data_IF_231428685390
#
_entry.id   IF_231428685390
#
_cell.length_a   1.000
_cell.length_b   1.000
_cell.length_c   1.000
_cell.angle_alpha   90.00
_cell.angle_beta   90.00
_cell.angle_gamma   90.00
#
_symmetry.space_group_name_H-M   'P 1'
#
loop_
_entity.id
_entity.type
_entity.pdbx_description
1 polymer ?
#
# COMPACT_ATOMS: atom_id res chain seq x y z
N UNK A 1 5.80 -12.61 15.43
CA UNK A 1 4.54 -13.28 15.98
C UNK A 1 4.19 -13.87 17.09
N UNK A 2 5.29 -14.62 17.26
CA UNK A 2 5.20 -15.22 18.87
C UNK A 2 4.42 -14.86 20.01
N UNK A 3 4.80 -13.40 20.11
CA UNK A 3 3.66 -13.01 21.27
C UNK A 3 2.46 -12.74 21.13
N UNK A 4 2.57 -12.52 19.65
CA UNK A 4 0.41 -12.62 19.32
C UNK A 4 -0.12 -13.64 19.63
N UNK A 5 0.96 -14.76 19.54
CA UNK A 5 0.24 -16.37 19.83
C UNK A 5 -0.16 -16.42 21.41
N UNK A 6 0.94 -15.82 21.50
CA UNK A 6 1.02 -16.14 23.36
C UNK A 6 -0.28 -15.68 24.21
N UNK A 7 -0.04 -14.01 23.46
CA UNK A 7 -1.84 -13.55 24.15
C UNK A 7 -2.80 -13.98 23.45
N UNK A 8 -3.25 -14.63 22.32
CA UNK A 8 -4.61 -14.87 21.88
C UNK A 8 -4.45 -16.83 22.21
N UNK A 9 -3.82 -17.11 23.87
CA UNK A 9 -3.68 -18.68 23.66
C UNK A 9 -5.00 -19.31 23.75
N UNK A 10 -6.20 -18.67 24.36
CA UNK A 10 -7.34 -18.80 24.96
C UNK A 10 -8.87 -18.82 23.52
N UNK A 11 -7.74 -17.07 23.04
CA UNK A 11 -8.85 -16.40 21.51
C UNK A 11 -9.40 -17.68 20.78
N UNK A 12 -10.70 -17.25 20.29
CA UNK A 12 -10.95 -17.99 19.19
C UNK A 12 -10.02 -17.93 18.14
N UNK A 13 -10.21 -19.25 16.82
CA UNK A 13 -9.47 -18.93 15.98
C UNK A 13 -9.70 -17.72 15.12
N UNK A 14 -10.60 -17.25 14.68
CA UNK A 14 -11.13 -16.22 13.72
C UNK A 14 -10.41 -14.95 14.20
N UNK A 15 -10.40 -14.67 15.42
CA UNK A 15 -9.27 -13.52 16.13
C UNK A 15 -7.77 -13.69 16.34
N UNK A 16 -7.53 -14.62 16.38
CA UNK A 16 -5.79 -15.34 15.85
C UNK A 16 -5.94 -14.92 14.15
N UNK A 17 -6.48 -15.35 13.33
CA UNK A 17 -6.65 -15.01 11.66
C UNK A 17 -6.50 -13.54 12.03
N UNK A 18 -7.28 -13.11 12.58
CA UNK A 18 -7.56 -11.48 12.13
C UNK A 18 -6.65 -10.21 12.65
N UNK A 19 -5.89 -11.28 13.74
CA UNK A 19 -5.00 -10.41 14.33
C UNK A 19 -3.19 -10.88 13.33
N UNK A 20 -3.36 -12.03 13.01
CA UNK A 20 -1.94 -12.06 12.52
C UNK A 20 -2.11 -11.64 10.90
N UNK A 21 -2.97 -11.78 10.02
CA UNK A 21 -2.99 -11.44 8.64
C UNK A 21 -2.69 -10.00 8.68
N UNK A 22 -2.76 -8.80 9.26
CA UNK A 22 -2.00 -7.61 8.90
C UNK A 22 -0.81 -7.56 9.12
N UNK A 23 -0.39 -8.07 10.41
CA UNK A 23 0.99 -7.97 10.37
C UNK A 23 2.39 -9.39 9.38
N UNK A 24 1.42 -9.77 9.08
CA UNK A 24 1.93 -11.12 8.01
C UNK A 24 1.90 -10.30 6.91
N UNK A 25 0.61 -9.63 6.12
CA UNK A 25 1.32 -8.94 5.07
C UNK A 25 1.88 -7.59 5.14
N UNK A 26 1.74 -7.02 6.12
CA UNK A 26 2.54 -5.76 6.24
C UNK A 26 4.05 -5.89 6.24
N UNK A 27 5.00 -7.29 6.87
CA UNK A 27 5.95 -7.40 6.72
C UNK A 27 6.07 -8.21 5.75
N UNK A 28 5.29 -9.11 4.68
CA UNK A 28 5.74 -9.56 3.70
C UNK A 28 5.43 -8.45 2.34
N UNK A 29 5.24 -7.20 2.75
CA UNK A 29 5.20 -6.10 1.79
C UNK A 29 6.57 -5.41 1.74
N UNK A 30 7.16 -5.23 3.00
CA UNK A 30 8.11 -4.50 3.23
C UNK A 30 8.84 -5.08 2.35
N UNK A 31 8.98 -6.57 2.62
CA UNK A 31 10.52 -7.48 2.09
C UNK A 31 10.04 -7.79 0.37
N UNK A 32 8.75 -7.58 0.13
CA UNK A 32 8.58 -7.76 -1.13
C UNK A 32 9.50 -7.66 -2.51
N UNK A 33 10.35 -6.25 -2.13
CA UNK A 33 11.22 -5.77 -3.28
C UNK A 33 12.39 -6.38 -2.98
N UNK A 34 13.14 -7.33 -2.14
CA UNK A 34 14.58 -7.88 -2.16
C UNK A 34 14.47 -9.42 -2.27
N UNK A 35 14.86 -10.59 -2.25
CA UNK A 35 15.11 -11.48 -2.81
C UNK A 35 14.22 -12.53 -1.21
N UNK A 36 13.48 -12.29 -1.31
CA UNK A 36 12.56 -12.97 0.18
C UNK A 36 11.96 -14.19 -0.04
N UNK A 37 12.39 -15.00 -1.01
CA UNK A 37 11.03 -16.14 -1.33
C UNK A 37 11.41 -16.84 -0.44
N UNK A 38 12.62 -17.75 -0.22
CA UNK A 38 13.25 -18.77 0.51
C UNK A 38 12.98 -18.27 1.63
N UNK A 39 13.02 -17.05 2.27
CA UNK A 39 12.90 -16.74 3.52
C UNK A 39 11.28 -16.60 4.02
N UNK A 40 10.41 -15.87 2.76
CA UNK A 40 9.01 -16.29 3.40
C UNK A 40 8.87 -17.75 3.03
N UNK A 41 8.76 -18.98 2.48
CA UNK A 41 8.80 -20.20 3.21
C UNK A 41 9.26 -20.11 4.40
N UNK A 42 10.19 -19.93 4.80
CA UNK A 42 11.01 -20.54 6.44
C UNK A 42 10.13 -20.02 7.11
N UNK A 43 9.52 -19.03 7.19
CA UNK A 43 8.56 -18.13 7.81
C UNK A 43 7.17 -18.83 7.87
N UNK A 44 6.84 -19.04 7.32
CA UNK A 44 5.41 -20.41 6.88
C UNK A 44 5.53 -21.48 7.55
N UNK A 45 6.63 -21.60 7.66
CA UNK A 45 6.83 -23.37 8.28
C UNK A 45 7.13 -23.11 9.85
N UNK A 46 7.73 -22.14 10.41
CA UNK A 46 7.73 -21.09 11.35
C UNK A 46 6.78 -20.94 12.26
N UNK A 47 5.64 -20.20 11.33
CA UNK A 47 4.92 -20.21 12.00
C UNK A 47 3.58 -21.03 11.76
N UNK A 48 3.75 -22.25 11.11
CA UNK A 48 3.16 -23.66 11.30
C UNK A 48 3.37 -24.21 12.57
N UNK A 49 4.45 -24.22 13.06
CA UNK A 49 5.27 -25.05 14.07
C UNK A 49 4.30 -24.10 15.35
N UNK A 50 4.65 -22.82 15.14
CA UNK A 50 3.70 -22.09 16.26
C UNK A 50 2.37 -22.51 16.50
N UNK A 51 1.69 -22.43 15.45
CA UNK A 51 0.24 -22.93 15.04
C UNK A 51 -0.36 -24.06 15.75
N UNK A 52 0.92 -25.07 15.35
CA UNK A 52 0.00 -26.40 15.82
C UNK A 52 0.89 -26.58 17.40
N UNK A 53 2.04 -26.04 18.14
CA UNK A 53 1.90 -25.46 19.61
C UNK A 53 1.27 -25.10 20.12
N UNK A 54 0.20 -23.96 19.38
CA UNK A 54 -0.72 -23.22 19.94
C UNK A 54 -1.93 -24.62 19.86
N UNK A 55 -1.98 -25.21 19.06
CA UNK A 55 -3.36 -26.21 18.77
C UNK A 55 -3.21 -27.35 19.98
N UNK A 56 -1.65 -27.72 20.39
CA UNK A 56 -1.39 -28.74 21.47
C UNK A 56 -1.68 -28.06 22.75
N UNK A 57 -1.86 -26.83 22.58
CA UNK A 57 -1.52 -26.32 24.65
C UNK A 57 -3.10 -25.92 24.48
N UNK A 58 -4.55 -26.64 23.84
CA UNK A 58 -5.83 -26.46 23.64
C UNK A 58 -6.20 -27.91 23.78
N UNK A 59 -5.70 -28.98 23.28
CA UNK A 59 -5.83 -29.97 23.39
C UNK A 59 -6.03 -30.30 24.57
N UNK A 60 -7.40 -31.19 24.47
CA UNK A 60 -7.31 -32.34 25.88
C UNK A 60 -6.14 -33.38 26.03
N UNK A 61 -5.57 -34.07 26.98
CA UNK A 61 -4.70 -34.48 27.11
C UNK A 61 -4.91 -35.95 26.33
N UNK A 62 -6.01 -36.17 26.59
CA UNK A 62 -6.24 -38.04 25.67
C UNK A 62 -7.04 -37.53 24.55
N UNK A 63 -6.84 -36.43 23.49
CA UNK A 63 -7.14 -36.30 22.47
C UNK A 63 -5.90 -36.48 21.31
N UNK A 64 -6.13 -37.58 20.25
CA UNK A 64 -4.86 -37.37 19.54
C UNK A 64 -4.83 -35.87 18.55
N UNK A 65 -3.37 -36.02 18.22
CA UNK A 65 -3.12 -34.70 18.05
C UNK A 65 -3.96 -34.54 16.30
N UNK A 66 -3.81 -35.79 15.72
CA UNK A 66 -4.02 -35.54 14.46
C UNK A 66 -5.96 -34.68 14.39
N UNK A 67 -6.92 -35.65 15.29
CA UNK A 67 -7.95 -35.07 15.44
C UNK A 67 -7.61 -33.56 16.40
N UNK A 68 -6.75 -33.18 17.15
CA UNK A 68 -6.79 -31.59 17.60
C UNK A 68 -6.49 -30.83 16.23
N UNK A 69 -5.37 -31.61 15.64
CA UNK A 69 -5.28 -30.59 13.98
C UNK A 69 -6.54 -30.14 13.39
N UNK A 70 -7.20 -31.43 12.98
CA UNK A 70 -8.25 -31.31 12.38
C UNK A 70 -9.61 -30.48 12.83
N UNK A 71 -9.17 -29.83 13.69
CA UNK A 71 -10.35 -29.15 14.46
C UNK A 71 -10.38 -27.46 13.53
N UNK A 72 -8.90 -27.45 13.69
CA UNK A 72 -8.71 -25.71 13.38
C UNK A 72 -7.80 -25.76 12.10
N UNK A 73 -6.99 -27.25 11.27
CA UNK A 73 -6.59 -26.88 10.10
C UNK A 73 -7.63 -28.13 9.17
N UNK A 74 -7.77 -27.10 7.64
CA UNK A 74 -8.53 -27.89 7.04
C UNK A 74 -8.14 -27.71 5.72
N UNK A 75 -8.48 -28.39 4.45
CA UNK A 75 -8.42 -28.81 3.27
C UNK A 75 -8.79 -27.06 2.61
N UNK A 76 -7.99 -26.17 2.23
CA UNK A 76 -8.09 -25.01 1.73
C UNK A 76 -7.30 -24.36 0.56
N UNK A 77 -6.99 -23.48 0.27
CA UNK A 77 -5.90 -22.58 -0.50
C UNK A 77 -4.52 -23.10 -0.42
N UNK A 78 -4.19 -23.32 0.62
CA UNK A 78 -2.51 -24.10 1.46
C UNK A 78 -2.28 -25.39 1.30
N UNK A 79 -3.28 -26.05 0.91
CA UNK A 79 -3.53 -27.45 0.75
C UNK A 79 -4.21 -27.91 2.23
N UNK A 80 -3.92 -29.34 2.22
CA UNK A 80 -4.51 -30.43 3.66
C UNK A 80 -4.64 -29.51 4.99
N UNK A 81 -3.28 -28.68 5.36
CA UNK A 81 -3.02 -28.30 6.81
C UNK A 81 -3.35 -26.82 6.66
N UNK A 82 -4.29 -26.09 5.99
CA UNK A 82 -4.84 -25.18 6.13
C UNK A 82 -5.01 -24.27 7.25
N UNK A 83 -4.24 -23.77 7.85
CA UNK A 83 -5.26 -22.77 9.31
C UNK A 83 -6.42 -21.85 8.52
N UNK A 84 -7.31 -21.64 8.97
CA UNK A 84 -8.40 -21.79 8.34
C UNK A 84 -10.11 -21.96 9.59
N UNK A 85 -11.14 -20.79 9.11
CA UNK A 85 -11.97 -20.90 9.75
C UNK A 85 -13.52 -20.85 8.08
N UNK A 86 -14.05 -21.31 8.66
CA UNK A 86 -15.30 -20.93 7.56
C UNK A 86 -15.73 -20.23 6.76
N UNK A 87 -15.17 -18.64 7.27
CA UNK A 87 -15.24 -17.07 7.16
C UNK A 87 -13.71 -16.82 6.57
N UNK A 88 -12.76 -17.34 7.60
CA UNK A 88 -11.31 -16.34 7.49
C UNK A 88 -9.81 -17.77 7.28
N UNK A 89 -9.20 -17.26 6.31
CA UNK A 89 -7.96 -17.70 6.28
C UNK A 89 -7.39 -17.02 6.12
N UNK A 90 -5.76 -17.88 7.43
CA UNK A 90 -4.58 -17.24 7.66
C UNK A 90 -3.57 -17.48 6.11
N UNK A 91 -3.46 -16.28 5.71
CA UNK A 91 -2.14 -15.97 4.64
C UNK A 91 -0.69 -16.25 5.18
N UNK A 92 -0.20 -16.87 3.87
CA UNK A 92 1.24 -17.55 3.70
C UNK A 92 1.93 -16.32 3.95
N UNK A 93 3.05 -16.34 3.82
CA UNK A 93 3.82 -15.64 3.39
C UNK A 93 4.68 -15.47 2.24
N UNK A 94 4.74 -17.06 1.47
CA UNK A 94 5.05 -17.51 0.60
C UNK A 94 4.03 -16.54 -0.99
N UNK A 95 2.51 -16.93 -0.23
CA UNK A 95 1.91 -15.73 -1.13
C UNK A 95 2.17 -14.57 -1.92
N UNK A 96 3.10 -14.19 -0.98
CA UNK A 96 3.51 -12.65 -1.72
C UNK A 96 4.13 -12.87 -2.78
N UNK A 97 4.26 -11.97 -4.32
CA UNK A 97 5.04 -12.16 -5.77
C UNK A 97 6.00 -11.08 -4.91
N UNK A 98 7.27 -11.13 -5.02
CA UNK A 98 8.50 -10.73 -5.49
C UNK A 98 8.31 -9.50 -6.51
N UNK A 99 8.26 -7.66 -6.13
CA UNK A 99 8.74 -7.40 -7.02
C UNK A 99 10.00 -6.91 -7.35
N UNK A 100 10.54 -6.91 -7.93
CA UNK A 100 12.13 -6.72 -8.25
C UNK A 100 12.39 -5.62 -8.62
N UNK A 101 13.17 -4.23 -8.35
CA UNK A 101 13.41 -2.57 -8.89
C UNK A 101 14.05 -3.45 -10.39
N UNK A 102 13.42 -2.75 -10.83
CA UNK A 102 13.64 -2.32 -12.62
C UNK A 102 14.62 -1.50 -12.54
N UNK A 103 15.93 -1.64 -13.29
CA UNK A 103 17.25 -0.94 -13.31
C UNK A 103 17.20 0.15 -13.93
N UNK A 104 17.53 1.39 -14.07
CA UNK A 104 17.83 2.69 -15.20
C UNK A 104 18.50 1.87 -16.25
N UNK A 105 17.62 2.32 -17.23
CA UNK A 105 18.19 2.54 -18.54
C UNK A 105 19.74 2.53 -18.39
N UNK A 106 20.51 2.29 -18.96
CA UNK A 106 22.41 2.65 -18.66
C UNK A 106 22.60 4.08 -19.60
N UNK A 107 21.44 3.73 -20.94
CA UNK A 107 21.59 5.20 -21.73
C UNK A 107 20.58 6.32 -21.11
N UNK A 108 19.47 6.20 -20.19
CA UNK A 108 18.94 7.43 -19.70
C UNK A 108 19.29 8.06 -18.54
N UNK A 109 19.08 9.74 -18.66
CA UNK A 109 19.98 10.27 -17.57
C UNK A 109 18.69 11.31 -17.64
N UNK A 110 18.53 11.98 -16.29
CA UNK A 110 17.46 13.29 -16.13
C UNK A 110 17.95 14.31 -16.71
N UNK A 111 18.89 14.49 -17.31
CA UNK A 111 19.17 15.40 -18.59
C UNK A 111 19.36 15.03 -19.78
N UNK A 112 18.69 13.67 -20.08
CA UNK A 112 18.60 13.81 -21.65
C UNK A 112 17.13 13.84 -22.26
N UNK A 113 16.71 14.61 -21.76
CA UNK A 113 15.02 15.16 -22.35
C UNK A 113 14.15 14.17 -22.10
N UNK A 114 14.42 13.08 -22.21
CA UNK A 114 13.45 11.96 -21.95
C UNK A 114 12.31 12.12 -20.85
N UNK A 115 11.50 12.61 -21.48
CA UNK A 115 10.55 13.38 -19.96
C UNK A 115 9.76 12.02 -19.98
N UNK A 116 9.24 11.29 -20.84
CA UNK A 116 8.27 9.97 -20.74
C UNK A 116 9.02 8.96 -20.38
N UNK A 117 9.85 8.74 -20.28
CA UNK A 117 10.66 7.25 -19.11
C UNK A 117 10.66 7.42 -18.28
N UNK A 118 11.12 8.66 -17.58
CA UNK A 118 11.32 9.12 -16.16
C UNK A 118 10.01 9.27 -15.26
N UNK A 119 8.67 9.84 -16.92
CA UNK A 119 7.48 10.22 -16.20
C UNK A 119 6.77 8.21 -16.03
N UNK A 120 7.02 7.70 -16.56
CA UNK A 120 6.24 6.15 -16.24
C UNK A 120 6.75 5.28 -15.96
N UNK A 121 8.02 5.26 -15.76
CA UNK A 121 8.79 4.65 -14.64
C UNK A 121 8.37 5.11 -13.07
N UNK A 122 8.27 6.85 -13.02
CA UNK A 122 8.19 6.88 -11.59
C UNK A 122 6.63 6.29 -11.01
N UNK A 123 5.67 6.62 -12.30
CA UNK A 123 4.26 6.31 -11.69
C UNK A 123 3.93 4.79 -11.50
N UNK A 124 4.88 3.63 -12.00
CA UNK A 124 5.24 2.77 -11.65
C UNK A 124 6.56 1.80 -10.55
N UNK A 125 6.86 2.77 -10.23
CA UNK A 125 7.85 2.13 -9.16
C UNK A 125 7.22 2.27 -7.87
N UNK A 126 7.91 0.82 -7.64
CA UNK A 126 7.15 0.14 -6.28
C UNK A 126 7.55 0.78 -5.25
N UNK A 127 8.48 2.05 -4.76
CA UNK A 127 8.50 2.62 -3.76
C UNK A 127 7.48 4.20 -3.62
N UNK A 128 7.08 4.26 -5.01
CA UNK A 128 6.24 5.43 -4.99
C UNK A 128 4.82 4.93 -4.29
N UNK A 129 4.35 5.99 -3.27
CA UNK A 129 3.17 5.68 -2.80
C UNK A 129 1.93 5.45 -3.73
N UNK A 130 1.11 4.89 -3.67
CA UNK A 130 0.04 4.10 -4.09
C UNK A 130 -1.13 5.27 -4.83
N UNK A 131 -1.25 5.96 -3.69
CA UNK A 131 -1.98 7.99 -3.79
C UNK A 131 -1.10 8.74 -5.06
N UNK A 132 0.31 8.72 -4.29
CA UNK A 132 0.94 9.36 -5.64
C UNK A 132 0.97 9.12 -7.07
N UNK A 133 1.01 7.58 -7.07
CA UNK A 133 0.98 7.04 -8.13
C UNK A 133 0.21 7.12 -9.14
N UNK A 134 -1.05 7.05 -8.42
CA UNK A 134 -2.20 7.10 -9.05
C UNK A 134 -2.69 8.66 -9.47
N UNK A 135 -2.35 9.67 -9.06
CA UNK A 135 -2.18 11.70 -8.87
C UNK A 135 -1.03 11.75 -10.27
N UNK A 136 -0.15 10.77 -10.17
CA UNK A 136 1.00 11.33 -11.36
C UNK A 136 -0.03 10.68 -12.87
N UNK A 137 -0.69 9.34 -12.49
CA UNK A 137 -1.15 8.93 -13.89
C UNK A 137 -2.23 9.37 -13.89
N UNK A 138 -3.40 10.47 -13.32
CA UNK A 138 -4.25 11.57 -13.49
C UNK A 138 -3.78 12.30 -13.91
N UNK A 139 -3.01 13.25 -13.60
CA UNK A 139 -2.05 14.39 -13.93
C UNK A 139 -1.72 14.70 -15.04
N UNK A 140 -1.79 13.26 -15.83
CA UNK A 140 -0.18 12.93 -16.97
C UNK A 140 1.14 13.46 -16.54
N UNK A 141 1.21 13.36 -15.39
CA UNK A 141 2.95 13.33 -15.08
C UNK A 141 3.01 15.07 -14.71
N UNK A 142 2.03 16.26 -14.89
CA UNK A 142 2.57 17.74 -15.31
C UNK A 142 1.74 17.87 -13.31
N UNK A 143 2.76 19.12 -13.21
CA UNK A 143 2.34 19.37 -12.03
C UNK A 143 0.77 20.53 -12.22
N UNK A 144 -0.15 20.69 -11.62
CA UNK A 144 -1.22 21.85 -11.69
C UNK A 144 -0.78 23.16 -11.86
N UNK A 145 0.33 23.47 -10.79
CA UNK A 145 0.54 24.89 -10.45
C UNK A 145 1.40 25.11 -10.97
N UNK A 146 2.53 24.76 -11.54
CA UNK A 146 3.76 24.95 -12.50
C UNK A 146 3.59 24.84 -13.65
N UNK A 147 2.63 24.25 -14.05
CA UNK A 147 2.57 23.17 -15.10
C UNK A 147 3.44 22.45 -16.17
N UNK A 148 4.90 22.22 -15.01
CA UNK A 148 6.01 21.87 -15.55
C UNK A 148 5.65 20.26 -15.24
N UNK A 149 6.34 19.14 -15.94
CA UNK A 149 6.65 17.56 -15.72
C UNK A 149 7.30 17.37 -14.93
N UNK A 150 6.86 16.39 -13.75
CA UNK A 150 7.80 15.95 -12.52
C UNK A 150 9.09 15.00 -13.22
N UNK A 151 9.99 15.27 -12.82
CA UNK A 151 11.52 15.06 -12.79
C UNK A 151 11.36 13.60 -11.61
N UNK A 152 12.38 12.23 -12.14
CA UNK A 152 12.71 11.45 -10.95
C UNK A 152 13.51 11.80 -9.76
N UNK A 153 13.94 13.25 -9.28
CA UNK A 153 14.55 13.84 -8.51
C UNK A 153 13.12 15.30 -7.59
N UNK A 154 12.08 14.71 -8.08
CA UNK A 154 11.23 16.06 -7.40
C UNK A 154 10.82 15.31 -6.25
N UNK A 155 10.71 16.17 -5.68
CA UNK A 155 9.61 15.95 -3.58
C UNK A 155 8.46 16.08 -4.48
N UNK A 156 7.37 15.54 -4.28
CA UNK A 156 6.19 15.51 -4.89
C UNK A 156 5.29 15.39 -2.96
N UNK A 157 4.74 16.27 -3.17
CA UNK A 157 3.45 16.31 -2.03
C UNK A 157 2.46 16.24 -2.35
N UNK A 158 1.39 15.54 -2.19
CA UNK A 158 -0.07 15.72 -2.33
C UNK A 158 -0.61 16.84 -1.28
N UNK A 159 -1.67 17.36 -2.15
CA UNK A 159 -2.18 18.44 -1.57
C UNK A 159 -3.81 18.20 -2.07
N UNK A 160 -4.76 18.85 -1.23
CA UNK A 160 -6.23 19.03 -1.66
C UNK A 160 -6.44 20.30 -2.41
N UNK A 161 -7.31 20.24 -3.45
CA UNK A 161 -7.54 21.52 -4.34
C UNK A 161 -8.32 22.24 -3.40
N UNK A 162 -9.47 22.20 -3.50
CA UNK A 162 -10.07 23.00 -1.96
C UNK A 162 -9.45 22.53 -0.61
N UNK A 163 -9.07 23.20 0.16
CA UNK A 163 -8.46 23.09 1.44
C UNK A 163 -9.45 22.44 2.09
N UNK A 164 -9.09 21.56 3.14
CA UNK A 164 -9.61 20.76 4.32
C UNK A 164 -10.30 21.59 5.19
N UNK A 165 -9.79 23.21 5.28
CA UNK A 165 -10.38 24.25 6.35
C UNK A 165 -11.42 24.95 5.34
N UNK A 166 -11.80 25.05 3.95
CA UNK A 166 -12.49 25.24 3.20
C UNK A 166 -13.66 24.62 2.71
N UNK A 167 -13.70 22.92 4.19
CA UNK A 167 -14.75 22.30 3.09
C UNK A 167 -13.91 20.77 2.62
N UNK A 168 -12.94 21.19 2.01
CA UNK A 168 -12.60 20.19 0.95
C UNK A 168 -12.35 18.81 1.33
N UNK A 169 -12.69 17.64 0.64
CA UNK A 169 -13.11 16.28 0.92
C UNK A 169 -11.95 15.48 0.61
N UNK A 170 -11.05 14.54 1.02
CA UNK A 170 -10.47 13.92 1.37
C UNK A 170 -10.86 12.54 0.21
N UNK A 171 -10.79 13.08 -0.88
CA UNK A 171 -11.24 12.17 -2.19
C UNK A 171 -10.43 12.41 -3.33
N UNK A 172 -10.03 11.58 -3.98
CA UNK A 172 -8.89 11.70 -5.37
C UNK A 172 -9.64 12.41 -6.17
N UNK A 173 -10.55 12.94 -6.51
CA UNK A 173 -11.38 14.21 -6.94
C UNK A 173 -11.02 15.61 -6.83
N UNK A 174 -10.12 15.78 -5.46
CA UNK A 174 -10.12 16.81 -4.96
C UNK A 174 -8.62 16.77 -4.37
N UNK A 175 -7.84 15.66 -4.91
CA UNK A 175 -6.68 15.81 -4.33
C UNK A 175 -5.89 15.87 -5.94
N UNK A 176 -4.73 16.48 -5.58
CA UNK A 176 -3.59 16.63 -6.55
C UNK A 176 -2.05 16.08 -6.15
N UNK A 177 -1.25 15.69 -6.69
CA UNK A 177 -0.06 16.12 -6.45
C UNK A 177 0.80 17.04 -7.60
N UNK A 178 1.50 17.95 -6.41
CA UNK A 178 2.47 18.86 -6.55
C UNK A 178 3.76 18.92 -6.25
N UNK A 179 4.82 19.68 -6.99
CA UNK A 179 6.02 20.09 -6.34
C UNK A 179 6.03 20.84 -4.90
N UNK A 180 7.01 20.51 -4.28
CA UNK A 180 6.33 20.63 -2.84
C UNK A 180 7.18 22.36 -2.78
N UNK A 181 8.25 22.96 -3.83
CA UNK A 181 7.56 23.88 -3.41
C UNK A 181 6.34 24.98 -4.36
N UNK A 182 5.50 24.25 -5.11
CA UNK A 182 4.30 24.46 -5.75
C UNK A 182 3.41 24.46 -4.72
N UNK A 183 3.38 23.30 -3.93
CA UNK A 183 2.30 22.92 -2.60
C UNK A 183 2.84 24.51 -1.45
N UNK A 184 4.16 25.05 -1.00
CA UNK A 184 4.23 26.08 -0.56
C UNK A 184 3.13 27.08 -0.88
N UNK A 185 3.60 27.15 -2.60
CA UNK A 185 2.82 28.48 -3.20
C UNK A 185 1.52 28.09 -2.70
N UNK A 186 1.27 27.34 -3.37
CA UNK A 186 -0.45 27.07 -3.26
C UNK A 186 -1.04 27.54 -1.74
N UNK A 187 -1.02 26.57 -0.70
CA UNK A 187 -0.78 26.77 0.59
C UNK A 187 -0.81 28.23 1.03
N UNK A 188 0.09 28.87 0.66
CA UNK A 188 0.22 30.45 0.87
C UNK A 188 -0.94 31.32 0.11
N UNK A 189 -1.47 30.77 -1.05
CA UNK A 189 -2.17 31.68 -1.44
C UNK A 189 -3.90 30.79 -1.40
N UNK A 190 -4.17 29.85 -0.62
CA UNK A 190 -5.36 29.03 -0.36
C UNK A 190 -6.13 30.32 0.15
N UNK A 191 -6.12 31.32 0.86
CA UNK A 191 -6.96 32.63 1.53
C UNK A 191 -7.39 33.42 0.47
N UNK A 192 -6.85 33.27 -0.89
CA UNK A 192 -7.27 34.40 -1.67
C UNK A 192 -7.60 33.70 -2.41
N UNK A 193 -8.44 32.75 -2.52
CA UNK A 193 -9.22 32.16 -3.45
C UNK A 193 -10.82 31.70 -2.65
N UNK A 194 -12.17 31.74 -3.53
CA UNK A 194 -13.15 31.93 -3.27
C UNK A 194 -13.58 30.43 -3.50
N UNK A 195 -12.89 29.54 -2.89
CA UNK A 195 -13.38 28.02 -3.27
C UNK A 195 -14.61 27.18 -3.58
N UNK A 196 -15.60 28.05 -4.00
CA UNK A 196 -17.37 27.91 -4.55
C UNK A 196 -17.23 26.86 -5.00
N UNK A 197 -17.93 26.44 -5.13
CA UNK A 197 -18.32 24.46 -5.90
C UNK A 197 -18.13 24.40 -6.97
N UNK A 198 -17.49 25.21 -7.67
CA UNK A 198 -17.56 25.25 -9.45
C UNK A 198 -16.35 25.89 -9.84
N UNK A 199 -15.40 26.33 -8.85
CA UNK A 199 -13.73 26.78 -9.38
C UNK A 199 -13.02 26.29 -9.66
N UNK A 200 -13.23 24.87 -10.27
CA UNK A 200 -11.97 24.09 -11.10
C UNK A 200 -12.45 22.71 -11.61
N UNK A 201 -12.24 23.18 -13.17
CA UNK A 201 -12.80 21.75 -14.04
C UNK A 201 -11.34 20.97 -14.19
N UNK A 202 -11.46 19.66 -14.35
CA UNK A 202 -10.93 18.97 -14.81
C UNK A 202 -11.31 18.59 -16.38
N UNK A 203 -9.97 19.24 -17.50
CA UNK A 203 -10.02 19.17 -18.80
C UNK A 203 -9.10 18.62 -19.52
N UNK A 204 -9.00 17.29 -19.68
CA UNK A 204 -8.15 15.75 -20.38
C UNK A 204 -7.24 15.51 -19.13
N UNK A 205 -7.80 15.59 -18.11
CA UNK A 205 -6.92 15.29 -17.03
C UNK A 205 -6.09 15.94 -16.76
N UNK A 206 -5.94 17.14 -16.88
CA UNK A 206 -5.40 18.63 -16.85
C UNK A 206 -6.63 19.32 -15.38
N UNK A 207 -5.93 19.73 -14.77
CA UNK A 207 -6.72 20.93 -13.42
C UNK A 207 -6.60 22.14 -13.80
N UNK A 208 -7.35 22.53 -14.17
CA UNK A 208 -7.65 23.98 -14.41
C UNK A 208 -8.32 24.48 -13.63
N UNK A 209 -7.48 25.72 -12.69
CA UNK A 209 -8.12 26.66 -11.98
C UNK A 209 -8.33 27.70 -12.36
N UNK A 210 -9.49 28.61 -12.38
CA UNK A 210 -9.90 29.89 -12.63
C UNK A 210 -8.24 30.49 -11.92
N UNK A 211 -7.70 31.52 -12.65
CA UNK A 211 -6.98 32.39 -11.97
C UNK A 211 -7.79 33.51 -11.32
N UNK A 212 -7.42 33.60 -9.93
CA UNK A 212 -8.07 34.84 -9.06
C UNK A 212 -8.93 34.99 -9.67
N UNK A 213 -9.77 36.29 -9.50
CA UNK A 213 -10.52 37.56 -9.48
C UNK A 213 -9.62 38.62 -8.73
N UNK A 214 -8.67 39.06 -9.92
CA UNK A 214 -8.40 40.45 -8.98
C UNK A 214 -9.15 41.76 -9.22
#
# INVERSE_FOLDING_TARGET
MKEVIKSHRTAPQAALIARLNPIIRGWCNYYRTVVSKKIFTSEDLTLWNMLRAWTVSRKKKKTPLIKALKKYFSHGKHGKWTFQTGKTVLYHHAETEIKRHTLVKPESSPLDGNWTYGRKRRGTYTGTPTRVSKLLKKQKGICPQCKQHFTPEDLIEVDHIIPKSKGGKDTYNNLQALHRHCHYVKSKNDYLYDWLENGYEWKDDILTVPMARV
#
